data_IF_307384065009
#
_entry.id   IF_307384065009
#
_cell.length_a   1.000
_cell.length_b   1.000
_cell.length_c   1.000
_cell.angle_alpha   90.00
_cell.angle_beta   90.00
_cell.angle_gamma   90.00
#
_symmetry.space_group_name_H-M   'P 1'
#
loop_
_entity.id
_entity.type
_entity.pdbx_description
1 polymer ?
#
# COMPACT_ATOMS: atom_id res chain seq x y z
N UNK A 1 -35.07 -8.20 -10.82
CA UNK A 1 -33.82 -7.04 -10.86
C UNK A 1 -32.97 -6.80 -9.42
N UNK A 2 -33.26 -7.79 -8.39
CA UNK A 2 -32.68 -7.44 -7.11
C UNK A 2 -30.91 -8.15 -7.16
N UNK A 3 -31.00 -9.34 -7.10
CA UNK A 3 -29.57 -9.89 -7.47
C UNK A 3 -28.25 -9.47 -8.12
N UNK A 4 -28.66 -8.63 -9.07
CA UNK A 4 -27.03 -7.76 -9.24
C UNK A 4 -26.76 -6.62 -7.96
N UNK A 5 -28.02 -5.99 -7.59
CA UNK A 5 -27.87 -4.90 -6.64
C UNK A 5 -26.94 -5.46 -5.39
N UNK A 6 -27.96 -6.59 -4.96
CA UNK A 6 -26.82 -7.69 -3.70
C UNK A 6 -25.48 -7.66 -3.85
N UNK A 7 -25.05 -7.92 -5.35
CA UNK A 7 -23.28 -8.13 -5.60
C UNK A 7 -22.78 -7.04 -5.45
N UNK A 8 -23.24 -5.74 -6.14
CA UNK A 8 -22.78 -4.81 -6.20
C UNK A 8 -22.74 -3.92 -4.82
N UNK A 9 -23.45 -4.13 -3.80
CA UNK A 9 -22.93 -3.54 -2.75
C UNK A 9 -22.55 -4.42 -2.35
N UNK A 10 -22.38 -5.40 -2.22
CA UNK A 10 -20.99 -5.99 -1.31
C UNK A 10 -19.80 -5.98 -1.95
N UNK A 11 -19.74 -5.89 -3.00
CA UNK A 11 -18.74 -5.05 -3.49
C UNK A 11 -17.83 -4.11 -3.18
N UNK A 12 -19.37 -3.14 -3.12
CA UNK A 12 -18.27 -1.72 -2.68
C UNK A 12 -18.27 -1.87 -1.04
N UNK A 13 -19.07 -2.77 0.08
CA UNK A 13 -18.60 -2.90 1.17
C UNK A 13 -16.79 -3.37 1.39
N UNK A 14 -16.62 -4.17 0.66
CA UNK A 14 -15.51 -5.10 0.79
C UNK A 14 -14.20 -4.08 0.17
N UNK A 15 -15.00 -3.00 -1.12
CA UNK A 15 -13.81 -2.45 -1.56
C UNK A 15 -13.36 -1.19 -0.15
N UNK A 16 -14.76 -0.83 0.15
CA UNK A 16 -14.53 0.56 1.58
C UNK A 16 -13.76 -0.05 2.56
N UNK A 17 -14.01 -1.76 2.88
CA UNK A 17 -13.38 -2.12 4.00
C UNK A 17 -11.82 -2.03 4.28
N UNK A 18 -11.31 -2.53 2.51
CA UNK A 18 -9.43 -2.06 2.08
C UNK A 18 -9.83 -0.62 2.20
N UNK A 19 -10.09 0.16 1.78
CA UNK A 19 -9.77 1.74 2.43
C UNK A 19 -9.58 1.69 3.32
N UNK A 20 -10.38 1.23 4.30
CA UNK A 20 -10.39 1.90 5.84
C UNK A 20 -9.40 1.38 6.47
N UNK A 21 -9.14 0.08 5.52
CA UNK A 21 -7.84 -0.85 6.44
C UNK A 21 -6.55 -0.43 6.31
N UNK A 22 -6.33 0.10 4.64
CA UNK A 22 -5.37 0.84 4.16
C UNK A 22 -5.01 2.19 4.96
N UNK A 23 -6.27 2.61 4.88
CA UNK A 23 -5.79 4.10 6.15
C UNK A 23 -5.27 3.58 7.47
N UNK A 24 -5.65 2.82 7.92
CA UNK A 24 -5.12 2.47 9.41
C UNK A 24 -4.17 2.26 9.36
N UNK A 25 -3.39 1.25 8.25
CA UNK A 25 -2.20 0.58 8.39
C UNK A 25 -1.29 2.01 7.87
N UNK A 26 -1.71 2.78 7.10
CA UNK A 26 -0.96 4.21 7.17
C UNK A 26 -0.61 4.83 7.71
N UNK A 27 -1.32 5.33 8.41
CA UNK A 27 -1.85 5.90 10.04
C UNK A 27 -0.53 5.24 11.08
N UNK A 28 -0.78 3.86 11.13
CA UNK A 28 0.07 3.13 11.87
C UNK A 28 1.59 3.22 11.66
N UNK A 29 2.02 3.29 10.38
CA UNK A 29 3.03 2.92 9.55
C UNK A 29 3.64 4.46 9.57
N UNK A 30 2.96 5.43 9.44
CA UNK A 30 3.62 7.28 9.60
C UNK A 30 3.59 7.70 11.23
N UNK A 31 2.67 6.84 12.02
CA UNK A 31 2.99 6.92 13.84
C UNK A 31 4.17 6.55 13.66
N UNK A 32 4.48 5.33 13.98
CA UNK A 32 5.92 4.63 14.10
C UNK A 32 6.96 5.53 13.52
N UNK A 33 7.12 5.81 11.89
CA UNK A 33 8.19 6.20 11.81
C UNK A 33 8.47 7.96 12.36
N UNK A 34 7.25 8.25 12.45
CA UNK A 34 7.82 9.86 13.35
C UNK A 34 8.02 9.82 14.71
N UNK A 35 7.63 8.57 15.21
CA UNK A 35 8.08 8.28 16.39
C UNK A 35 9.26 7.45 16.65
N UNK A 36 9.82 6.60 15.68
CA UNK A 36 10.98 6.07 15.41
C UNK A 36 12.17 7.20 14.90
N UNK A 37 11.61 7.96 14.36
CA UNK A 37 12.40 9.01 13.63
C UNK A 37 13.08 10.30 14.86
N UNK A 38 12.38 10.19 15.97
CA UNK A 38 12.70 11.05 16.98
C UNK A 38 13.43 10.22 18.05
N UNK A 39 13.45 9.00 18.23
CA UNK A 39 14.05 7.92 19.31
C UNK A 39 15.48 7.81 18.25
N UNK A 40 15.52 7.66 17.40
CA UNK A 40 16.96 7.57 16.45
C UNK A 40 18.16 8.71 16.72
N UNK A 41 17.25 9.72 16.55
CA UNK A 41 18.15 10.82 17.20
C UNK A 41 19.07 10.55 18.30
N UNK A 42 17.92 10.67 19.28
CA UNK A 42 18.52 9.90 20.61
C UNK A 42 19.50 9.27 20.92
N UNK A 43 19.30 8.04 20.29
CA UNK A 43 19.78 6.88 20.72
C UNK A 43 20.82 6.43 19.65
N UNK A 44 21.76 7.27 19.25
CA UNK A 44 22.03 6.87 17.61
C UNK A 44 23.35 5.80 17.96
N UNK A 45 23.33 5.05 19.21
CA UNK A 45 24.18 4.06 19.38
C UNK A 45 23.35 2.13 19.12
N UNK A 46 22.24 2.37 19.41
CA UNK A 46 21.26 1.06 19.45
C UNK A 46 20.92 1.14 17.82
N UNK A 47 21.90 0.92 17.07
CA UNK A 47 21.81 0.90 15.27
C UNK A 47 21.15 -0.57 14.79
N UNK A 48 21.25 -1.46 15.75
CA UNK A 48 20.86 -2.66 14.77
C UNK A 48 19.28 -3.14 15.06
N UNK A 49 18.45 -2.89 16.11
CA UNK A 49 17.20 -3.19 16.30
C UNK A 49 16.18 -2.00 15.29
N UNK A 50 16.99 -0.50 15.72
CA UNK A 50 16.10 0.26 15.24
C UNK A 50 15.29 0.67 13.66
N UNK A 51 16.85 0.24 13.45
CA UNK A 51 16.80 0.34 11.42
C UNK A 51 15.94 -1.07 10.85
N UNK A 52 15.86 -2.10 11.60
CA UNK A 52 14.55 -2.75 11.60
C UNK A 52 13.33 -2.55 11.48
N UNK A 53 13.28 -1.70 12.90
CA UNK A 53 12.06 -1.27 12.95
C UNK A 53 11.42 -0.36 11.41
N UNK A 54 12.77 0.98 11.65
CA UNK A 54 12.21 1.81 10.72
C UNK A 54 12.14 1.07 8.86
N UNK A 55 12.28 0.10 8.56
CA UNK A 55 12.65 -0.37 7.46
C UNK A 55 11.10 -1.31 7.68
N UNK A 56 10.13 -1.83 8.43
CA UNK A 56 9.29 -2.47 8.24
C UNK A 56 8.17 -1.24 8.40
N UNK A 57 8.09 -0.35 8.88
CA UNK A 57 7.49 1.29 8.99
C UNK A 57 7.37 1.55 7.22
N UNK A 58 8.13 1.84 6.83
CA UNK A 58 8.49 2.36 5.39
C UNK A 58 7.21 1.06 4.55
N UNK A 59 8.13 -0.59 4.30
CA UNK A 59 6.89 -1.04 4.16
C UNK A 59 5.65 -0.93 4.52
N UNK A 60 5.26 -0.49 5.81
CA UNK A 60 3.78 -0.30 6.23
C UNK A 60 3.01 0.49 5.44
N UNK A 61 3.79 1.75 5.39
CA UNK A 61 3.62 3.21 4.74
C UNK A 61 2.93 3.09 3.30
N UNK A 62 4.15 2.01 2.12
CA UNK A 62 3.78 1.64 1.10
C UNK A 62 2.44 0.43 0.78
N UNK A 63 2.99 -0.19 1.02
CA UNK A 63 1.71 -1.33 1.12
C UNK A 63 -0.08 -0.53 1.73
N UNK A 64 0.45 -0.08 2.62
CA UNK A 64 -0.87 0.87 3.54
C UNK A 64 -1.81 2.16 1.85
N UNK A 65 -0.75 2.43 1.29
CA UNK A 65 -0.69 4.03 0.40
C UNK A 65 -1.31 2.76 -0.71
N UNK A 66 -1.17 1.84 -1.43
CA UNK A 66 -1.74 0.81 -2.28
C UNK A 66 -2.82 0.69 -2.06
N UNK A 67 -2.67 -0.14 -0.61
CA UNK A 67 -4.25 0.18 -0.29
C UNK A 67 -5.62 0.86 -0.42
N UNK A 68 -5.14 1.94 -0.42
CA UNK A 68 -5.92 3.21 -0.40
C UNK A 68 -6.20 3.65 -1.44
N UNK A 69 -5.53 3.51 -2.29
CA UNK A 69 -5.31 3.56 -3.59
C UNK A 69 -6.40 2.64 -4.38
N UNK A 70 -5.93 1.26 -4.35
CA UNK A 70 -7.24 0.33 -5.19
C UNK A 70 -8.53 0.72 -4.29
N UNK A 71 -8.32 0.84 -2.70
CA UNK A 71 -10.11 0.83 -2.59
C UNK A 71 -10.84 2.11 -2.95
N UNK A 72 -10.18 3.30 -3.29
CA UNK A 72 -10.79 4.10 -3.60
C UNK A 72 -10.97 4.29 -5.05
N UNK A 73 -10.31 3.75 -6.27
CA UNK A 73 -10.50 3.29 -7.53
C UNK A 73 -11.28 1.84 -7.45
N UNK A 74 -11.89 0.98 -6.67
CA UNK A 74 -12.56 0.28 -6.47
C UNK A 74 -14.21 0.46 -6.12
N UNK A 75 -13.78 1.74 -5.25
CA UNK A 75 -15.14 2.75 -5.45
C UNK A 75 -15.61 3.59 -6.35
N UNK A 76 -14.92 4.34 -6.84
CA UNK A 76 -14.72 5.14 -7.76
C UNK A 76 -15.23 4.27 -9.15
N UNK A 77 -14.92 3.11 -9.19
CA UNK A 77 -15.12 2.41 -10.51
C UNK A 77 -16.93 1.50 -10.25
N UNK A 78 -17.09 1.31 -8.92
CA UNK A 78 -18.06 0.95 -8.91
C UNK A 78 -19.47 2.02 -9.29
N UNK A 79 -19.44 3.59 -9.24
CA UNK A 79 -20.19 4.61 -9.51
C UNK A 79 -19.96 4.63 -10.55
N UNK A 80 -18.84 4.93 -11.25
CA UNK A 80 -19.25 4.81 -13.15
C UNK A 80 -19.17 3.85 -13.59
N UNK A 81 -20.42 3.93 -14.28
CA UNK A 81 -21.04 2.35 -14.82
C UNK A 81 -19.98 2.39 -16.41
N UNK A 82 -18.60 2.78 -16.76
CA UNK A 82 -17.78 2.41 -17.82
C UNK A 82 -16.56 1.60 -17.16
N UNK A 83 -16.95 0.26 -17.74
CA UNK A 83 -16.15 -1.14 -18.02
C UNK A 83 -15.20 -0.78 -18.15
N UNK A 84 -14.39 0.55 -19.14
CA UNK A 84 -13.21 0.73 -19.44
C UNK A 84 -12.52 1.10 -18.07
N UNK A 85 -12.84 1.93 -17.30
CA UNK A 85 -12.48 2.04 -16.38
C UNK A 85 -11.64 1.63 -15.38
N UNK A 86 -12.31 0.66 -14.93
CA UNK A 86 -11.93 -0.61 -13.97
C UNK A 86 -11.10 -1.47 -14.19
N UNK A 87 -10.64 -1.57 -15.33
CA UNK A 87 -9.62 -2.45 -16.08
C UNK A 87 -8.27 -1.60 -16.00
N UNK A 88 -8.39 -0.55 -16.78
CA UNK A 88 -7.05 0.24 -17.01
C UNK A 88 -6.41 0.44 -15.43
N UNK A 89 -7.37 0.81 -14.43
CA UNK A 89 -6.54 0.78 -13.27
C UNK A 89 -5.88 -0.44 -12.51
N UNK A 90 -6.42 -0.82 -12.27
CA UNK A 90 -6.07 -3.05 -12.26
C UNK A 90 -5.13 -3.57 -12.81
N UNK A 91 -5.22 -2.75 -13.89
CA UNK A 91 -3.91 -3.28 -14.86
C UNK A 91 -2.76 -2.24 -14.49
N UNK A 92 -2.61 -0.90 -14.05
CA UNK A 92 -1.42 0.00 -13.81
C UNK A 92 -1.10 -0.45 -12.51
N UNK A 93 -1.67 -0.76 -11.44
CA UNK A 93 -1.50 -1.59 -10.59
C UNK A 93 -0.93 -2.49 -10.27
N UNK A 94 -1.04 -3.62 -11.04
CA UNK A 94 -0.29 -4.62 -11.53
C UNK A 94 1.15 -3.91 -11.73
N UNK A 95 1.29 -3.03 -12.82
CA UNK A 95 2.35 -3.00 -13.57
C UNK A 95 3.27 -2.09 -12.73
N UNK A 96 3.11 -1.35 -11.63
CA UNK A 96 3.54 -0.73 -10.62
C UNK A 96 4.27 -1.72 -9.67
N UNK A 97 3.72 -2.44 -9.24
CA UNK A 97 4.05 -3.75 -8.08
C UNK A 97 5.18 -4.49 -8.88
N UNK A 98 4.97 -4.73 -10.28
CA UNK A 98 6.03 -4.99 -11.19
C UNK A 98 7.10 -4.37 -11.06
N UNK A 99 7.04 -3.48 -11.51
CA UNK A 99 8.13 -1.89 -11.26
C UNK A 99 8.88 -2.25 -9.94
N UNK A 100 8.28 -1.71 -8.96
CA UNK A 100 8.65 -1.94 -7.89
C UNK A 100 9.57 -3.32 -7.14
N UNK A 101 8.96 -4.14 -7.36
CA UNK A 101 9.71 -5.54 -7.08
C UNK A 101 11.24 -5.71 -8.09
N UNK A 102 10.70 -5.49 -9.35
CA UNK A 102 12.16 -5.12 -10.46
C UNK A 102 13.11 -4.56 -10.19
N UNK A 103 12.87 -3.28 -9.35
CA UNK A 103 13.68 -2.52 -8.63
C UNK A 103 14.60 -2.84 -7.52
N UNK A 104 13.81 -3.47 -6.81
CA UNK A 104 14.92 -4.26 -5.47
C UNK A 104 15.54 -5.36 -5.83
N UNK A 105 14.84 -6.29 -7.12
CA UNK A 105 16.01 -7.15 -7.51
C UNK A 105 17.49 -6.74 -8.29
N UNK A 106 16.61 -5.71 -9.14
CA UNK A 106 17.67 -4.86 -9.89
C UNK A 106 18.85 -4.00 -8.85
N UNK A 107 18.25 -3.73 -7.56
CA UNK A 107 19.60 -3.08 -6.32
C UNK A 107 20.13 -4.19 -6.07
N UNK A 108 19.65 -5.67 -5.70
CA UNK A 108 19.96 -6.65 -5.28
C UNK A 108 21.31 -7.06 -6.43
N UNK A 109 21.39 -6.98 -7.72
CA UNK A 109 21.76 -7.60 -8.85
C UNK A 109 23.46 -6.19 -9.23
N UNK A 110 22.45 -4.85 -8.45
CA UNK A 110 23.62 -3.98 -9.03
C UNK A 110 24.42 -3.92 -7.24
N UNK A 111 24.75 -4.38 -6.55
CA UNK A 111 25.97 -5.06 -5.36
C UNK A 111 27.00 -5.59 -6.00
N UNK A 112 28.35 -5.22 -6.70
CA UNK A 112 29.20 -5.50 -6.85
C UNK A 112 30.05 -6.16 -5.97
N UNK A 113 30.37 -7.11 -6.38
CA UNK A 113 30.67 -8.70 -5.19
C UNK A 113 31.63 -7.61 -3.87
N UNK A 114 31.96 -8.02 -2.93
CA UNK A 114 33.01 -8.09 -2.41
C UNK A 114 33.84 -9.26 -3.20
#
# INVERSE_FOLDING_TARGET
>A
MGCFTFIKVMMILFNLAIFLGGGTLLGIGIWVSVDGKSFLDIFGTLSSSIMQVVNVSYFLIVIGAILVVIGFLGCCGAQKESKCLLMMVRTCQCLIMLHQSLLEVGCWCGRPGE
#
